data_IF_039111698943
#
_entry.id   IF_039111698943
#
_cell.length_a   1.000
_cell.length_b   1.000
_cell.length_c   1.000
_cell.angle_alpha   90.00
_cell.angle_beta   90.00
_cell.angle_gamma   90.00
#
_symmetry.space_group_name_H-M   'P 1'
#
loop_
_entity.id
_entity.type
_entity.pdbx_description
1 polymer ?
#
# COMPACT_ATOMS: atom_id res chain seq x y z
N UNK A 1 1.78 11.53 37.71
CA UNK A 1 -0.04 12.03 37.69
C UNK A 1 -0.06 13.13 36.80
N UNK A 2 -0.70 12.96 35.85
CA UNK A 2 -1.01 13.64 34.59
C UNK A 2 -1.92 14.74 34.66
N UNK A 3 -1.65 15.79 35.02
CA UNK A 3 -3.26 17.13 34.97
C UNK A 3 -3.44 17.33 33.41
N UNK A 4 -4.29 17.22 33.14
CA UNK A 4 -4.99 17.81 32.11
C UNK A 4 -5.32 19.03 32.52
N UNK A 5 -4.71 19.95 31.64
CA UNK A 5 -4.88 22.06 31.38
C UNK A 5 -5.63 21.44 30.24
N UNK A 6 -6.83 22.17 30.11
CA UNK A 6 -7.72 22.43 28.73
C UNK A 6 -8.81 23.29 29.45
N UNK A 7 -8.51 24.46 28.43
CA UNK A 7 -9.30 25.87 28.79
C UNK A 7 -10.67 25.63 29.12
N UNK A 8 -10.83 24.24 28.62
CA UNK A 8 -12.62 23.85 28.92
C UNK A 8 -12.69 22.43 29.49
N UNK A 9 -13.91 22.10 30.22
CA UNK A 9 -14.39 20.84 31.16
C UNK A 9 -14.87 20.09 29.90
N UNK A 10 -14.31 18.78 30.18
CA UNK A 10 -14.93 17.92 28.78
C UNK A 10 -16.31 18.11 29.28
N UNK A 11 -17.66 17.19 28.87
CA UNK A 11 -18.64 17.37 28.08
C UNK A 11 -19.49 16.12 27.51
N UNK A 12 -20.68 15.57 27.60
CA UNK A 12 -20.78 14.42 27.06
C UNK A 12 -20.59 13.23 27.88
N UNK A 13 -20.08 12.70 27.50
CA UNK A 13 -19.36 10.92 27.39
C UNK A 13 -17.48 11.00 27.25
N UNK A 14 -16.86 12.51 27.02
CA UNK A 14 -16.07 12.62 27.23
C UNK A 14 -15.22 11.85 28.81
N UNK A 15 -16.40 12.53 29.68
CA UNK A 15 -15.19 11.84 31.49
C UNK A 15 -15.10 10.58 31.06
N UNK A 16 -16.52 9.94 30.85
CA UNK A 16 -16.14 8.33 30.74
C UNK A 16 -15.15 8.26 29.92
N UNK A 17 -15.50 8.27 28.30
CA UNK A 17 -13.98 8.06 27.51
C UNK A 17 -12.57 7.93 28.47
N UNK A 18 -12.12 9.41 29.08
CA UNK A 18 -10.91 9.91 29.67
C UNK A 18 -11.12 8.61 30.65
N UNK A 19 -11.99 8.37 31.63
CA UNK A 19 -11.82 7.74 32.73
C UNK A 19 -11.32 6.35 32.38
N UNK A 20 -11.88 5.59 31.43
CA UNK A 20 -11.78 4.03 30.75
C UNK A 20 -10.10 4.44 30.32
N UNK A 21 -9.91 5.36 29.69
CA UNK A 21 -8.36 5.08 28.91
C UNK A 21 -7.13 5.41 30.32
N UNK A 22 -7.71 5.79 31.35
CA UNK A 22 -6.78 6.29 32.60
C UNK A 22 -6.70 4.71 33.25
N UNK A 23 -8.03 4.21 33.42
CA UNK A 23 -7.71 3.05 33.83
C UNK A 23 -7.29 1.97 33.12
N UNK A 24 -7.14 2.00 31.95
CA UNK A 24 -6.50 0.97 30.93
C UNK A 24 -4.83 1.54 31.13
N UNK A 25 -4.81 2.39 30.83
CA UNK A 25 -3.24 2.35 31.06
C UNK A 25 -2.82 2.21 32.25
N UNK A 26 -3.49 2.22 33.44
CA UNK A 26 -3.02 2.01 34.68
C UNK A 26 -2.92 -0.10 34.49
N UNK A 27 -4.14 -0.41 34.19
CA UNK A 27 -3.75 -1.75 33.92
C UNK A 27 -2.49 -2.42 33.26
N UNK A 28 -1.99 -1.48 32.73
CA UNK A 28 -0.57 -2.46 32.04
C UNK A 28 -0.84 -2.77 30.45
N UNK A 29 -2.21 -2.91 30.10
CA UNK A 29 -2.17 -3.20 29.16
C UNK A 29 -1.06 -2.78 27.72
N UNK A 30 -0.38 -3.60 27.35
CA UNK A 30 0.47 -3.29 26.23
C UNK A 30 0.05 -4.01 25.01
N UNK A 31 -0.31 -2.61 24.37
CA UNK A 31 -1.01 -2.53 22.97
C UNK A 31 0.66 -2.63 21.86
N UNK A 32 1.30 -3.05 21.34
CA UNK A 32 1.74 -3.10 20.45
C UNK A 32 1.22 -2.68 18.91
N UNK A 33 1.72 -1.41 18.50
CA UNK A 33 1.51 -0.97 17.34
C UNK A 33 2.33 -1.52 16.39
N UNK A 34 2.41 -1.64 15.16
CA UNK A 34 3.17 -1.80 14.25
C UNK A 34 3.16 -0.94 13.23
N UNK A 35 3.86 -0.19 12.57
CA UNK A 35 3.90 0.88 11.99
C UNK A 35 4.49 0.78 10.33
N UNK A 36 3.77 0.62 8.82
CA UNK A 36 4.45 1.03 7.99
C UNK A 36 4.63 2.32 7.42
N UNK A 37 6.14 2.78 7.21
CA UNK A 37 6.03 4.17 6.53
C UNK A 37 5.69 4.41 5.04
N UNK A 38 5.44 5.61 4.22
CA UNK A 38 5.11 5.45 3.11
C UNK A 38 6.21 5.01 1.86
N UNK A 39 6.08 4.17 0.88
CA UNK A 39 6.52 3.99 -0.19
C UNK A 39 5.61 2.95 -0.84
N UNK A 40 5.88 2.18 -1.74
CA UNK A 40 5.89 0.82 -2.11
C UNK A 40 5.73 -0.39 -1.68
N UNK A 41 4.58 -1.40 -1.22
CA UNK A 41 5.05 -2.51 -0.07
C UNK A 41 4.45 -2.23 1.10
N UNK A 42 4.34 -0.94 1.70
CA UNK A 42 4.07 -0.86 2.53
C UNK A 42 2.14 -1.61 3.39
N UNK A 43 1.19 -1.69 2.50
CA UNK A 43 0.12 -2.72 2.47
C UNK A 43 0.10 -4.24 2.56
N UNK A 44 1.11 -3.87 1.46
CA UNK A 44 2.16 -5.56 1.88
C UNK A 44 2.53 -6.00 2.94
N UNK A 45 3.36 -5.29 3.49
CA UNK A 45 3.95 -5.62 4.71
C UNK A 45 3.22 -5.61 5.92
N UNK A 46 2.39 -5.03 5.83
CA UNK A 46 0.94 -5.07 6.75
C UNK A 46 0.15 -5.76 7.28
N UNK A 47 0.12 -6.57 5.70
CA UNK A 47 -0.37 -7.82 5.35
C UNK A 47 0.14 -8.68 5.64
N UNK A 48 1.20 -8.64 5.38
CA UNK A 48 2.47 -10.05 6.01
C UNK A 48 2.74 -10.08 7.38
N UNK A 49 2.70 -9.42 7.79
CA UNK A 49 2.93 -9.38 9.67
C UNK A 49 1.96 -9.18 9.76
N UNK A 50 0.55 -9.27 10.08
CA UNK A 50 -0.45 -9.39 10.02
C UNK A 50 -0.45 -10.71 10.50
N UNK A 51 -0.35 -11.72 8.90
CA UNK A 51 -0.48 -13.31 8.80
C UNK A 51 0.67 -13.71 9.81
N UNK A 52 1.83 -13.18 10.21
CA UNK A 52 2.69 -13.84 11.00
C UNK A 52 2.60 -13.63 12.41
N UNK A 53 1.51 -12.30 12.73
CA UNK A 53 0.86 -12.65 14.03
C UNK A 53 -0.48 -13.19 13.94
N UNK A 54 -1.05 -13.38 13.81
CA UNK A 54 -1.82 -14.59 13.24
C UNK A 54 -1.46 -16.13 13.18
N UNK A 55 -0.66 -16.66 12.60
CA UNK A 55 0.01 -17.87 12.80
C UNK A 55 0.70 -18.14 14.12
N UNK A 56 1.47 -17.31 14.52
CA UNK A 56 1.82 -17.22 16.17
C UNK A 56 0.71 -17.02 17.02
N UNK A 57 -0.82 -17.21 16.79
CA UNK A 57 -2.02 -17.18 18.15
C UNK A 57 -2.08 -16.01 18.36
N UNK A 58 -2.17 -15.06 18.16
CA UNK A 58 -2.08 -13.81 18.81
C UNK A 58 -3.47 -13.46 17.59
N UNK A 59 -4.50 -12.39 18.38
CA UNK A 59 -5.52 -11.82 17.87
C UNK A 59 -4.85 -10.21 17.13
N UNK A 60 -5.22 -10.24 15.92
CA UNK A 60 -4.43 -9.26 15.81
C UNK A 60 -5.62 -7.93 15.13
N UNK A 61 -5.63 -6.82 15.05
CA UNK A 61 -6.10 -5.58 14.57
C UNK A 61 -5.01 -5.18 13.22
N UNK A 62 -5.75 -4.80 12.13
CA UNK A 62 -4.55 -3.93 11.26
C UNK A 62 -6.01 -3.01 10.30
N UNK A 63 -5.25 -1.54 9.84
CA UNK A 63 -5.75 -1.14 9.29
C UNK A 63 -4.75 -0.72 8.28
N UNK A 64 -5.61 -0.41 7.08
CA UNK A 64 -4.53 -0.36 5.42
C UNK A 64 -5.30 0.32 4.68
N UNK A 65 -4.67 0.51 3.35
CA UNK A 65 -4.71 1.16 1.88
C UNK A 65 -6.22 -0.18 1.54
N UNK A 66 -6.26 -0.81 1.88
CA UNK A 66 -7.08 -2.06 1.55
C UNK A 66 -8.15 -2.50 2.28
N UNK A 67 -8.18 -2.69 3.72
CA UNK A 67 -9.01 -3.25 4.46
C UNK A 67 -8.66 -3.06 5.66
N UNK A 68 -9.63 -3.01 6.60
CA UNK A 68 -9.61 -3.14 8.50
C UNK A 68 -10.00 -4.29 8.82
N UNK A 69 -8.90 -4.90 9.85
CA UNK A 69 -9.41 -5.94 10.64
C UNK A 69 -9.03 -5.84 11.98
N UNK A 70 -10.25 -6.23 12.55
CA UNK A 70 -10.52 -6.43 14.34
C UNK A 70 -10.84 -8.17 14.40
N UNK A 71 -10.06 -8.73 15.02
CA UNK A 71 -9.76 -10.65 15.07
C UNK A 71 -10.32 -10.97 13.77
N UNK A 72 -11.26 -11.83 14.08
CA UNK A 72 -12.06 -12.32 12.92
C UNK A 72 -12.70 -11.32 11.61
N UNK A 73 -13.42 -10.17 11.81
CA UNK A 73 -14.18 -9.19 11.40
C UNK A 73 -13.16 -8.53 10.46
N UNK A 74 -13.03 -8.50 9.22
CA UNK A 74 -12.84 -7.52 8.10
C UNK A 74 -13.97 -6.84 7.33
N UNK A 75 -13.05 -5.74 6.74
CA UNK A 75 -14.05 -4.97 5.83
C UNK A 75 -13.41 -3.44 5.26
N UNK A 76 -13.69 -3.75 3.95
CA UNK A 76 -13.18 -2.95 2.76
C UNK A 76 -12.87 -1.62 3.19
N UNK A 77 -12.06 -0.66 3.16
CA UNK A 77 -11.20 0.42 3.10
C UNK A 77 -12.12 1.50 2.24
N UNK A 78 -13.54 1.77 2.59
CA UNK A 78 -14.33 2.58 1.52
C UNK A 78 -13.79 3.98 1.85
N UNK A 79 -13.49 4.57 2.57
CA UNK A 79 -12.92 5.73 3.02
C UNK A 79 -12.00 6.54 2.33
N UNK A 80 -11.08 6.09 1.10
CA UNK A 80 -10.64 6.38 0.21
C UNK A 80 -8.93 6.95 0.83
N UNK A 81 -8.81 6.78 1.93
CA UNK A 81 -7.60 7.46 2.96
C UNK A 81 -7.34 6.49 3.94
N UNK A 82 -5.91 5.63 3.63
CA UNK A 82 -4.98 4.84 4.39
C UNK A 82 -5.18 5.01 5.53
N UNK A 83 -5.15 6.50 6.06
CA UNK A 83 -5.07 6.73 7.77
C UNK A 83 -6.76 7.83 7.54
N UNK A 84 -7.53 6.87 8.32
CA UNK A 84 -8.93 7.64 8.50
C UNK A 84 -8.13 8.97 9.47
N UNK A 85 -9.21 9.60 9.55
CA UNK A 85 -9.44 10.96 10.90
C UNK A 85 -9.00 10.64 12.42
N UNK A 86 -8.18 11.47 13.04
CA UNK A 86 -7.89 11.03 14.41
C UNK A 86 -9.06 10.22 15.37
N UNK A 87 -10.40 10.79 15.22
CA UNK A 87 -10.88 9.87 16.37
C UNK A 87 -11.31 8.43 15.80
N UNK A 88 -11.20 8.50 14.29
CA UNK A 88 -11.82 7.05 13.74
C UNK A 88 -10.42 5.82 14.45
N UNK A 89 -9.37 6.78 13.99
CA UNK A 89 -7.84 5.78 14.21
C UNK A 89 -8.34 5.07 16.06
N UNK A 90 -8.37 6.38 16.82
CA UNK A 90 -8.70 5.79 18.12
C UNK A 90 -9.93 5.22 18.33
N UNK A 91 -11.03 5.35 17.78
CA UNK A 91 -12.33 4.15 17.89
C UNK A 91 -11.57 3.01 17.52
N UNK A 92 -11.22 3.11 16.24
CA UNK A 92 -10.75 1.27 16.05
C UNK A 92 -9.78 0.61 16.70
N UNK A 93 -8.55 1.65 17.33
CA UNK A 93 -7.71 0.56 18.40
C UNK A 93 -8.41 0.76 20.08
N UNK A 94 -9.81 1.45 20.20
CA UNK A 94 -10.42 1.05 21.25
C UNK A 94 -11.20 -0.41 21.02
N UNK A 95 -11.91 -0.46 19.85
CA UNK A 95 -12.62 -1.19 19.56
C UNK A 95 -12.00 -2.44 19.39
N UNK A 96 -10.65 -2.98 18.91
CA UNK A 96 -9.32 -3.29 18.66
C UNK A 96 -8.98 -4.14 20.18
N UNK A 97 -9.37 -3.28 20.87
CA UNK A 97 -8.71 -3.69 22.73
C UNK A 97 -10.33 -4.52 23.18
N UNK A 98 -11.50 -4.15 22.65
CA UNK A 98 -12.44 -3.82 23.19
C UNK A 98 -12.76 -6.02 23.10
N UNK A 99 -11.95 -5.86 21.69
CA UNK A 99 -12.18 -7.22 21.13
C UNK A 99 -11.14 -8.31 21.74
N UNK A 100 -10.10 -8.03 22.24
CA UNK A 100 -9.13 -8.79 22.88
C UNK A 100 -7.62 -8.61 21.70
N UNK A 101 -8.07 -7.98 20.76
CA UNK A 101 -6.66 -7.41 20.46
C UNK A 101 -5.10 -7.28 21.03
N UNK A 102 -4.05 -8.45 21.03
CA UNK A 102 -2.90 -8.00 21.29
C UNK A 102 -1.95 -6.74 20.26
N UNK A 103 -2.21 -6.89 19.33
CA UNK A 103 -1.73 -6.33 18.53
C UNK A 103 -2.50 -5.38 17.34
N UNK A 104 -2.08 -4.18 17.01
CA UNK A 104 -2.63 -3.65 15.91
C UNK A 104 -1.34 -3.35 15.31
N UNK A 105 -2.13 -3.41 13.87
CA UNK A 105 -0.79 -2.99 12.73
C UNK A 105 -1.59 -1.75 11.98
N UNK A 106 -0.98 -0.49 11.93
CA UNK A 106 -1.39 0.73 11.10
C UNK A 106 -0.37 0.95 10.04
N UNK A 107 -0.90 1.43 8.84
CA UNK A 107 -0.15 1.50 7.78
C UNK A 107 -0.25 3.01 7.55
N UNK A 108 0.83 4.06 8.01
CA UNK A 108 0.64 5.31 8.33
C UNK A 108 1.25 5.85 6.89
N UNK A 109 0.71 7.24 6.59
CA UNK A 109 0.87 8.32 5.39
C UNK A 109 1.74 9.58 5.78
N UNK A 110 2.75 9.61 4.72
CA UNK A 110 2.78 11.50 5.26
C UNK A 110 2.37 12.02 5.83
N UNK A 111 0.93 11.94 4.86
CA UNK A 111 0.04 12.97 5.02
C UNK A 111 -0.89 12.90 6.33
N UNK A 112 -0.74 11.74 6.48
CA UNK A 112 -1.58 11.36 7.95
C UNK A 112 -0.55 11.88 9.09
N UNK A 113 0.51 11.83 9.35
CA UNK A 113 1.48 12.15 9.75
C UNK A 113 1.43 14.01 9.74
N UNK A 114 1.61 14.49 8.68
CA UNK A 114 1.75 16.15 8.85
C UNK A 114 0.00 16.69 9.20
N UNK A 115 -0.86 15.86 9.24
CA UNK A 115 -2.72 16.01 9.83
C UNK A 115 -2.28 15.96 11.69
N UNK A 116 -1.47 15.41 11.66
CA UNK A 116 -0.77 14.58 13.35
C UNK A 116 -2.01 13.37 13.69
N UNK A 117 -2.52 12.62 12.36
CA UNK A 117 -3.27 11.75 12.90
C UNK A 117 -2.63 10.90 13.64
N UNK A 118 -1.09 10.22 13.90
CA UNK A 118 -0.34 9.52 14.83
C UNK A 118 -0.29 9.68 16.14
N UNK A 119 -1.11 11.67 16.45
CA UNK A 119 -0.55 11.59 18.07
C UNK A 119 -1.60 11.12 19.03
N UNK A 120 -1.17 10.82 20.00
CA UNK A 120 -1.95 10.38 21.02
C UNK A 120 -1.77 8.64 21.20
N UNK A 121 -1.52 7.90 20.18
CA UNK A 121 -0.81 6.52 19.94
C UNK A 121 0.41 6.06 20.31
N UNK A 122 0.97 5.17 21.08
CA UNK A 122 1.91 4.90 21.89
C UNK A 122 2.52 4.19 20.61
N UNK A 123 3.54 4.27 19.77
CA UNK A 123 3.80 3.38 18.74
C UNK A 123 4.86 2.55 19.32
N UNK A 124 4.48 1.06 19.85
CA UNK A 124 6.02 0.37 20.03
C UNK A 124 6.88 -0.27 19.13
N UNK A 125 6.84 -0.09 17.61
CA UNK A 125 7.55 -0.27 16.81
C UNK A 125 7.46 0.42 15.38
N UNK A 126 8.36 1.00 14.71
CA UNK A 126 8.30 1.84 13.37
C UNK A 126 8.87 1.11 12.09
N UNK A 127 8.08 0.64 11.32
CA UNK A 127 8.87 0.38 10.35
C UNK A 127 9.06 1.14 8.68
N UNK A 128 10.52 1.14 8.38
CA UNK A 128 10.86 1.92 7.20
C UNK A 128 10.71 1.14 6.12
N UNK A 129 10.08 1.41 5.18
CA UNK A 129 10.47 0.08 3.72
C UNK A 129 11.17 0.75 3.28
N UNK A 130 10.59 2.04 2.59
CA UNK A 130 11.23 3.18 1.37
C UNK A 130 10.86 4.40 1.34
N UNK A 131 11.76 5.18 0.81
CA UNK A 131 10.97 6.43 0.25
C UNK A 131 11.39 7.28 -0.87
N UNK A 132 10.95 7.75 -1.87
CA UNK A 132 11.25 7.81 -2.82
C UNK A 132 10.58 9.20 -3.32
N UNK A 133 10.53 9.65 -4.46
CA UNK A 133 10.22 11.30 -4.00
C UNK A 133 8.43 11.05 -4.68
N UNK A 134 7.67 11.20 -4.12
CA UNK A 134 6.32 11.35 -3.80
C UNK A 134 5.69 12.58 -2.69
N UNK A 135 4.44 12.69 -3.21
CA UNK A 135 3.73 13.84 -2.24
C UNK A 135 4.31 15.48 -2.33
N UNK A 136 5.77 15.77 -3.08
CA UNK A 136 6.37 16.27 -3.37
C UNK A 136 5.18 17.99 -3.10
N UNK A 137 4.58 17.89 -3.94
CA UNK A 137 3.87 19.65 -4.36
C UNK A 137 2.65 19.65 -2.47
N UNK A 138 2.46 18.48 -2.15
CA UNK A 138 1.89 18.56 -0.82
C UNK A 138 2.71 18.91 0.16
N UNK A 139 3.90 18.42 0.45
CA UNK A 139 4.94 18.48 1.32
C UNK A 139 5.75 19.67 1.25
N UNK A 140 5.53 20.57 -0.30
CA UNK A 140 6.58 21.52 -0.48
C UNK A 140 8.39 21.28 -1.19
N UNK A 141 8.64 19.49 -0.38
CA UNK A 141 10.03 19.39 -1.14
C UNK A 141 10.43 18.38 -0.20
N UNK A 142 11.18 17.35 -0.84
CA UNK A 142 11.34 15.97 -0.67
C UNK A 142 11.89 16.05 0.69
N UNK A 143 12.77 17.27 1.37
CA UNK A 143 13.41 17.23 2.88
C UNK A 143 12.24 17.28 3.88
N UNK A 144 10.94 18.22 3.74
CA UNK A 144 9.87 18.28 4.23
C UNK A 144 9.23 16.96 4.04
N UNK A 145 9.02 16.35 3.21
CA UNK A 145 8.57 15.01 3.06
C UNK A 145 9.33 13.87 3.86
N UNK A 146 10.61 13.25 3.64
CA UNK A 146 11.19 13.08 4.57
C UNK A 146 11.03 13.36 6.42
N UNK A 147 11.48 14.80 6.25
CA UNK A 147 11.45 15.27 7.69
C UNK A 147 9.65 14.66 8.30
N UNK A 148 8.71 14.62 7.62
CA UNK A 148 7.27 14.27 8.06
C UNK A 148 7.39 12.98 8.75
N UNK A 149 7.78 11.90 8.05
CA UNK A 149 8.14 10.39 7.96
C UNK A 149 8.98 10.39 9.28
N UNK A 150 9.75 11.49 9.05
CA UNK A 150 11.09 11.01 10.48
C UNK A 150 10.07 11.23 12.05
N UNK A 151 9.17 12.33 11.76
CA UNK A 151 8.47 12.45 13.38
C UNK A 151 7.75 11.10 14.02
N UNK A 152 7.29 9.98 13.21
CA UNK A 152 7.04 9.31 13.55
C UNK A 152 8.11 8.09 14.52
N UNK A 153 9.47 8.04 13.71
CA UNK A 153 10.85 7.22 14.00
C UNK A 153 10.55 8.04 15.56
N UNK A 154 11.13 9.31 15.61
CA UNK A 154 10.93 10.32 17.00
C UNK A 154 10.36 9.94 17.89
N UNK A 155 8.95 9.98 17.57
CA UNK A 155 8.07 9.33 18.49
C UNK A 155 7.94 7.81 18.94
N UNK A 156 8.53 6.95 18.12
CA UNK A 156 8.68 5.55 18.71
C UNK A 156 10.06 5.56 19.17
N UNK A 157 9.90 5.08 20.51
CA UNK A 157 11.13 5.03 21.04
C UNK A 157 11.87 3.12 21.69
N UNK A 158 11.03 2.30 20.96
CA UNK A 158 11.07 0.78 21.43
C UNK A 158 12.41 0.19 20.33
N UNK A 159 11.23 -0.05 19.09
CA UNK A 159 11.79 -0.54 18.00
C UNK A 159 11.70 -0.24 16.45
N UNK A 160 12.95 -0.10 15.88
CA UNK A 160 13.06 0.62 14.64
C UNK A 160 13.29 -0.62 13.96
N UNK A 161 12.61 -0.57 12.57
CA UNK A 161 12.59 -1.65 11.65
C UNK A 161 12.91 -0.65 10.37
N UNK A 162 14.39 -0.98 9.85
CA UNK A 162 15.06 -0.49 8.68
C UNK A 162 15.11 -0.92 7.38
N UNK A 163 15.29 -0.82 6.24
CA UNK A 163 15.27 -0.95 4.80
C UNK A 163 16.79 -0.36 4.91
N UNK A 164 17.88 -1.00 5.07
CA UNK A 164 19.47 -0.50 4.95
C UNK A 164 20.17 -0.31 3.21
N UNK A 165 18.75 -0.92 2.21
CA UNK A 165 19.26 -1.02 0.91
C UNK A 165 18.23 0.45 -0.01
N UNK A 166 17.57 0.87 1.18
CA UNK A 166 17.14 2.29 0.65
C UNK A 166 17.99 3.15 0.38
N UNK A 167 18.39 4.22 0.23
CA UNK A 167 19.22 5.50 0.10
C UNK A 167 19.58 6.41 1.37
N UNK A 168 18.06 6.60 1.59
CA UNK A 168 17.28 7.44 3.14
C UNK A 168 17.35 6.73 4.42
N UNK A 169 18.05 5.08 4.20
CA UNK A 169 17.62 4.58 5.68
C UNK A 169 18.91 5.14 6.53
N UNK A 170 19.78 5.92 6.70
CA UNK A 170 20.58 6.53 7.37
C UNK A 170 19.70 7.59 8.07
N UNK A 171 19.24 8.50 7.11
CA UNK A 171 18.07 9.34 8.06
C UNK A 171 17.20 8.70 8.69
N UNK A 172 16.93 7.75 8.63
CA UNK A 172 15.62 6.89 10.24
C UNK A 172 16.56 6.16 10.56
N UNK A 173 18.19 5.64 10.46
CA UNK A 173 18.82 5.42 11.61
C UNK A 173 19.91 6.01 12.50
N UNK A 174 19.64 7.32 12.24
CA UNK A 174 19.98 8.67 13.45
C UNK A 174 18.60 8.69 14.70
N UNK A 175 17.61 8.09 14.58
CA UNK A 175 16.22 8.19 15.79
C UNK A 175 16.47 7.46 16.40
N UNK A 176 16.25 7.57 17.31
CA UNK A 176 16.96 6.92 18.93
C UNK A 176 15.93 5.75 19.27
N UNK A 177 16.31 4.63 19.31
CA UNK A 177 15.43 3.56 19.70
C UNK A 177 16.37 2.39 20.57
N UNK A 178 15.05 1.56 21.71
CA UNK A 178 15.91 0.97 22.19
C UNK A 178 16.60 -0.57 21.44
N UNK A 179 15.64 -0.77 20.83
CA UNK A 179 16.67 -1.66 19.64
C UNK A 179 16.22 -1.28 18.09
N UNK A 180 17.15 -1.25 17.88
CA UNK A 180 17.19 -1.18 15.52
C UNK A 180 17.16 -2.50 15.32
N UNK A 181 16.33 -2.97 14.22
CA UNK A 181 16.86 -4.11 13.41
C UNK A 181 16.94 -3.54 12.10
N UNK A 182 17.70 -3.92 11.31
CA UNK A 182 17.76 -3.78 9.60
C UNK A 182 17.38 -5.09 8.88
N UNK A 183 17.19 -4.58 7.61
CA UNK A 183 16.72 -5.55 6.87
C UNK A 183 17.02 -4.89 4.87
N UNK A 184 17.56 -6.64 3.77
CA UNK A 184 18.11 -5.70 3.19
C UNK A 184 17.58 -7.04 2.14
N UNK A 185 18.17 -7.28 0.98
CA UNK A 185 18.76 -7.95 0.25
C UNK A 185 19.77 -8.73 0.45
N UNK A 186 20.87 -8.63 0.28
CA UNK A 186 22.05 -8.89 0.78
C UNK A 186 22.62 -8.52 2.64
N UNK A 187 22.30 -7.88 2.50
CA UNK A 187 22.88 -6.95 4.18
C UNK A 187 21.69 -6.87 5.20
N UNK A 188 21.99 -6.71 6.19
CA UNK A 188 21.06 -6.27 7.62
C UNK A 188 20.80 -7.83 8.34
N UNK A 189 19.92 -7.21 9.10
CA UNK A 189 20.15 -8.35 10.66
C UNK A 189 19.51 -9.52 9.71
N UNK A 190 18.17 -9.00 9.15
CA UNK A 190 17.70 -10.04 7.99
C UNK A 190 17.71 -9.31 6.60
N UNK A 191 18.26 -10.85 5.83
CA UNK A 191 18.18 -10.77 5.09
C UNK A 191 18.26 -11.99 4.14
N UNK A 192 18.37 -12.22 2.54
CA UNK A 192 18.11 -13.20 1.93
C UNK A 192 18.89 -14.28 1.96
N UNK A 193 20.22 -14.09 2.86
CA UNK A 193 21.31 -15.48 3.05
C UNK A 193 21.12 -15.72 4.31
N UNK A 194 20.69 -15.03 5.32
CA UNK A 194 20.48 -15.55 6.63
C UNK A 194 18.72 -16.18 6.63
N UNK A 195 18.24 -16.01 6.05
CA UNK A 195 16.37 -16.01 6.32
C UNK A 195 16.10 -16.72 4.97
N UNK A 196 15.90 -17.74 4.60
CA UNK A 196 15.29 -18.45 3.83
C UNK A 196 14.07 -18.90 3.86
N UNK A 197 12.97 -18.05 3.22
CA UNK A 197 11.96 -18.62 2.87
C UNK A 197 10.87 -18.56 1.47
N UNK A 198 10.31 -19.10 1.32
CA UNK A 198 9.13 -19.13 -0.26
C UNK A 198 8.49 -18.23 0.04
N UNK A 199 8.44 -18.00 -1.13
CA UNK A 199 7.16 -16.38 -1.61
C UNK A 199 6.69 -16.72 -2.94
N UNK A 200 5.26 -16.10 -2.41
CA UNK A 200 4.36 -16.81 -3.83
C UNK A 200 3.84 -14.90 -4.42
N UNK A 201 4.05 -14.51 -3.41
CA UNK A 201 4.05 -13.12 -4.06
C UNK A 201 4.95 -12.52 -4.94
N UNK A 202 4.62 -12.46 -6.52
CA UNK A 202 5.55 -12.06 -7.37
C UNK A 202 5.96 -10.33 -7.78
N UNK A 203 7.39 -10.76 -7.86
CA UNK A 203 8.40 -9.69 -8.00
C UNK A 203 9.08 -9.25 -6.66
N UNK A 204 10.52 -9.06 -7.17
CA UNK A 204 11.78 -8.78 -5.68
C UNK A 204 11.26 -7.68 -5.22
N UNK A 205 10.24 -6.62 -5.10
CA UNK A 205 10.34 -5.66 -4.10
C UNK A 205 9.10 -6.34 -3.05
N UNK A 206 8.62 -7.62 -3.31
CA UNK A 206 7.97 -8.50 -2.58
C UNK A 206 8.89 -9.04 -1.45
N UNK A 207 9.88 -9.32 -1.88
CA UNK A 207 10.93 -10.07 -0.90
C UNK A 207 11.04 -9.02 0.48
N UNK A 208 11.26 -7.56 0.09
CA UNK A 208 11.26 -6.67 0.93
C UNK A 208 10.35 -6.57 1.80
N UNK A 209 9.46 -6.63 1.24
CA UNK A 209 7.97 -6.71 2.04
C UNK A 209 7.90 -7.75 3.12
N UNK A 210 8.62 -8.98 2.65
CA UNK A 210 8.69 -9.93 3.50
C UNK A 210 9.47 -9.91 4.70
N UNK A 211 10.48 -9.89 4.19
CA UNK A 211 12.13 -9.37 4.81
C UNK A 211 11.23 -8.46 6.19
N UNK A 212 10.61 -7.14 5.76
CA UNK A 212 10.52 -6.15 6.56
C UNK A 212 9.03 -6.99 7.52
N UNK A 213 8.25 -7.95 7.23
CA UNK A 213 7.07 -8.70 8.19
C UNK A 213 8.02 -9.41 9.09
N UNK A 214 8.69 -10.12 8.30
CA UNK A 214 9.66 -11.39 9.32
C UNK A 214 10.39 -10.25 10.00
N UNK A 215 11.52 -9.41 10.43
CA UNK A 215 11.90 -8.60 10.67
C UNK A 215 10.65 -8.48 12.09
N UNK A 216 9.87 -7.80 11.64
CA UNK A 216 8.83 -7.20 12.55
C UNK A 216 8.83 -8.61 13.67
N UNK A 217 7.91 -9.87 13.15
CA UNK A 217 8.05 -10.86 13.59
C UNK A 217 8.79 -11.14 14.82
N UNK A 218 10.01 -11.36 14.34
CA UNK A 218 11.11 -11.76 15.02
C UNK A 218 11.19 -10.50 16.43
N UNK A 219 11.16 -9.19 15.92
CA UNK A 219 11.42 -8.46 16.78
C UNK A 219 10.36 -8.06 17.92
N UNK A 220 9.41 -9.14 17.76
CA UNK A 220 7.57 -9.39 19.11
C UNK A 220 8.63 -10.61 19.39
N UNK A 221 9.23 -11.47 19.10
CA UNK A 221 9.84 -12.83 19.70
C UNK A 221 9.23 -14.28 18.80
N UNK A 222 8.74 -13.78 17.75
CA UNK A 222 8.65 -15.11 17.21
C UNK A 222 9.38 -15.39 16.51
N UNK A 223 9.43 -16.58 16.14
CA UNK A 223 10.38 -17.66 15.92
C UNK A 223 10.57 -17.98 14.24
N UNK A 224 12.03 -17.81 13.58
CA UNK A 224 11.73 -18.08 12.31
C UNK A 224 10.79 -18.48 11.24
N UNK A 225 10.52 -19.63 11.88
CA UNK A 225 9.86 -21.18 11.31
C UNK A 225 8.37 -20.60 11.55
N UNK A 226 7.98 -20.55 12.38
CA UNK A 226 6.62 -19.74 12.49
C UNK A 226 6.35 -18.04 11.07
N UNK A 227 7.53 -17.22 11.44
CA UNK A 227 6.73 -16.38 10.45
C UNK A 227 7.16 -17.01 8.77
N UNK A 228 8.21 -17.90 8.52
CA UNK A 228 8.49 -18.75 7.18
C UNK A 228 6.92 -19.19 6.62
N UNK A 229 6.04 -20.07 8.09
CA UNK A 229 5.31 -20.77 7.51
C UNK A 229 3.91 -19.51 7.16
N UNK A 230 4.31 -18.58 7.71
CA UNK A 230 2.89 -17.73 7.64
C UNK A 230 3.14 -16.91 5.92
N UNK A 231 3.91 -16.41 5.69
CA UNK A 231 4.48 -16.14 4.45
C UNK A 231 4.01 -16.82 3.19
N UNK A 232 4.51 -17.98 3.48
CA UNK A 232 4.01 -19.40 2.40
C UNK A 232 3.31 -19.09 2.09
N UNK A 233 2.32 -19.00 3.40
CA UNK A 233 0.64 -19.25 3.03
C UNK A 233 -0.40 -17.92 2.38
N UNK A 234 1.01 -17.12 2.30
CA UNK A 234 -0.18 -15.89 1.69
C UNK A 234 0.02 -16.28 0.25
N UNK A 235 -0.89 -16.76 -0.82
CA UNK A 235 -0.74 -16.30 -2.34
C UNK A 235 -1.33 -15.45 -2.81
N UNK A 236 -2.04 -14.68 -2.10
CA UNK A 236 -2.46 -13.12 -3.01
C UNK A 236 -2.53 -12.26 -2.01
N UNK A 237 -2.28 -11.07 -2.35
CA UNK A 237 -2.75 -9.94 -2.06
C UNK A 237 -3.89 -8.63 -2.61
N UNK A 238 -5.14 -8.46 -2.72
CA UNK A 238 -5.91 -8.08 -3.50
C UNK A 238 -5.70 -6.91 -3.93
N UNK A 239 -5.17 -6.34 -5.65
CA UNK A 239 -4.73 -5.31 -6.37
C UNK A 239 -3.13 -5.20 -5.88
N UNK A 240 -2.88 -6.09 -5.17
CA UNK A 240 -1.04 -6.06 -5.57
C UNK A 240 -0.54 -6.90 -6.32
N UNK A 241 -0.46 -6.98 -7.83
CA UNK A 241 0.57 -7.62 -8.55
C UNK A 241 -0.45 -8.89 -8.89
N UNK A 242 -1.63 -8.67 -8.80
CA UNK A 242 -3.09 -9.54 -8.66
C UNK A 242 -2.90 -10.27 -10.28
N UNK A 243 -2.35 -11.66 -10.27
CA UNK A 243 -3.38 -11.93 -11.65
C UNK A 243 -4.46 -12.51 -11.42
N UNK A 244 -5.05 -11.98 -12.00
CA UNK A 244 -6.69 -12.03 -12.32
C UNK A 244 -7.22 -13.07 -13.26
N UNK A 245 -6.02 -13.04 -14.67
CA UNK A 245 -6.58 -13.82 -15.73
C UNK A 245 -5.23 -14.92 -15.71
N UNK A 246 -5.63 -15.93 -16.25
CA UNK A 246 -4.48 -16.85 -16.49
C UNK A 246 -4.25 -17.18 -17.80
N UNK A 247 -5.19 -17.62 -18.13
CA UNK A 247 -5.35 -17.93 -19.91
C UNK A 247 -6.61 -17.40 -20.77
N UNK A 248 -6.45 -17.28 -21.87
CA UNK A 248 -5.43 -18.05 -22.63
C UNK A 248 -3.96 -16.72 -22.61
N UNK A 249 -4.04 -15.39 -21.90
CA UNK A 249 -3.42 -14.02 -21.95
C UNK A 249 -3.25 -14.18 -20.28
N UNK A 250 -2.18 -13.46 -20.07
CA UNK A 250 -1.97 -13.11 -18.40
C UNK A 250 -2.85 -11.90 -18.13
N UNK A 251 -3.90 -11.46 -17.10
CA UNK A 251 -3.99 -10.04 -16.55
C UNK A 251 -3.52 -10.00 -15.45
N UNK A 252 -2.47 -8.94 -15.10
CA UNK A 252 -2.55 -8.66 -13.45
C UNK A 252 -3.14 -7.15 -13.15
N UNK A 253 -3.46 -7.20 -11.81
CA UNK A 253 -3.59 -5.66 -11.65
C UNK A 253 -3.34 -5.41 -10.89
N UNK A 254 -2.74 -4.12 -10.27
CA UNK A 254 -2.06 -3.20 -9.40
C UNK A 254 -2.76 -1.76 -8.66
N UNK A 255 -2.20 -1.29 -8.23
CA UNK A 255 -2.36 0.01 -7.33
C UNK A 255 -1.42 0.49 -7.95
N UNK A 256 -0.50 0.68 -8.33
CA UNK A 256 0.83 1.30 -9.16
C UNK A 256 0.36 2.67 -9.55
N UNK A 257 0.47 3.68 -8.85
CA UNK A 257 0.03 5.21 -9.10
C UNK A 257 1.44 6.07 -8.85
N UNK A 258 2.61 5.45 -9.10
CA UNK A 258 3.96 6.10 -8.41
C UNK A 258 5.09 5.80 -9.56
N UNK A 259 6.13 6.59 -10.42
CA UNK A 259 6.60 6.49 -11.53
C UNK A 259 7.80 4.92 -10.80
N UNK A 260 7.99 5.00 -9.29
CA UNK A 260 8.58 3.83 -9.05
C UNK A 260 8.28 2.08 -8.88
N UNK A 261 6.99 2.74 -8.20
CA UNK A 261 5.96 1.64 -8.11
C UNK A 261 5.84 1.17 -9.65
N UNK A 262 5.66 1.79 -10.66
CA UNK A 262 5.04 1.56 -12.33
C UNK A 262 6.08 0.52 -12.62
N UNK A 263 7.76 1.29 -12.64
CA UNK A 263 8.87 0.36 -12.85
C UNK A 263 9.10 -0.30 -12.87
N UNK A 264 8.70 -0.68 -11.01
CA UNK A 264 9.13 -1.64 -10.87
C UNK A 264 8.01 -3.14 -10.88
N UNK A 265 6.96 -3.24 -11.43
CA UNK A 265 6.05 -3.51 -11.97
C UNK A 265 6.30 -4.11 -13.31
N UNK A 266 6.47 -3.14 -14.55
CA UNK A 266 7.05 -3.44 -15.76
C UNK A 266 8.02 -4.17 -16.02
N UNK A 267 9.28 -4.03 -15.25
CA UNK A 267 9.91 -4.59 -14.93
C UNK A 267 10.39 -5.80 -14.63
N UNK A 268 9.44 -6.35 -13.51
CA UNK A 268 8.80 -7.60 -13.03
C UNK A 268 8.22 -8.49 -13.93
N UNK A 269 7.52 -8.07 -14.97
CA UNK A 269 6.48 -8.36 -15.66
C UNK A 269 7.25 -8.43 -17.07
N UNK A 270 8.12 -7.77 -17.74
CA UNK A 270 9.73 -8.30 -18.37
C UNK A 270 10.05 -9.57 -18.10
N UNK A 271 10.56 -9.61 -17.25
CA UNK A 271 11.02 -10.76 -16.66
C UNK A 271 10.13 -12.28 -16.36
N UNK A 272 9.09 -11.68 -16.43
CA UNK A 272 8.34 -13.37 -16.87
C UNK A 272 7.84 -13.19 -18.60
N UNK A 273 7.94 -12.66 -18.94
CA UNK A 273 7.88 -12.42 -20.24
C UNK A 273 8.81 -13.15 -21.17
N UNK A 274 10.16 -13.20 -20.55
CA UNK A 274 11.68 -13.23 -21.43
C UNK A 274 11.79 -14.80 -21.51
N UNK A 275 10.71 -16.04 -20.97
CA UNK A 275 10.54 -16.62 -21.28
C UNK A 275 9.70 -17.32 -22.72
N UNK A 276 8.94 -15.99 -22.97
CA UNK A 276 8.37 -15.99 -24.42
C UNK A 276 8.57 -15.01 -25.19
N UNK A 277 9.75 -15.01 -25.94
CA UNK A 277 9.55 -13.70 -26.99
C UNK A 277 9.57 -13.00 -27.53
N UNK A 278 8.11 -13.38 -28.43
CA UNK A 278 6.93 -13.07 -28.79
C UNK A 278 5.88 -12.34 -28.16
N UNK A 279 5.91 -12.86 -26.79
CA UNK A 279 4.32 -11.95 -26.28
C UNK A 279 4.94 -10.67 -26.10
N UNK A 280 3.40 -9.87 -26.05
CA UNK A 280 3.42 -8.18 -25.88
C UNK A 280 3.09 -8.29 -24.90
N UNK A 281 3.54 -7.07 -24.21
CA UNK A 281 2.88 -5.98 -23.24
C UNK A 281 2.03 -5.38 -23.06
N UNK A 282 1.07 -5.02 -22.97
CA UNK A 282 -0.23 -4.51 -22.69
C UNK A 282 -0.51 -3.56 -21.77
N UNK A 283 -0.28 -2.07 -21.34
CA UNK A 283 -0.88 -1.34 -20.24
C UNK A 283 -2.13 -0.86 -20.62
N UNK A 284 -2.80 -0.64 -19.62
CA UNK A 284 -3.96 0.07 -18.85
C UNK A 284 -3.63 0.92 -17.94
N UNK A 285 -3.37 2.72 -18.35
CA UNK A 285 -3.12 2.88 -16.97
C UNK A 285 -3.59 4.48 -16.69
N UNK A 286 -3.68 5.36 -15.62
CA UNK A 286 -4.28 6.53 -15.56
C UNK A 286 -3.87 7.14 -14.80
N UNK A 287 -3.85 8.56 -14.34
CA UNK A 287 -3.49 9.46 -13.05
C UNK A 287 -4.42 9.79 -12.34
N UNK A 288 -4.49 10.18 -10.91
CA UNK A 288 -5.50 10.95 -10.11
C UNK A 288 -5.18 12.18 -10.29
N UNK A 289 -6.42 13.48 -10.08
CA UNK A 289 -7.03 14.66 -10.05
C UNK A 289 -6.66 14.90 -8.77
N UNK A 290 -7.39 15.90 -8.41
CA UNK A 290 -7.75 16.29 -6.83
C UNK A 290 -6.42 16.29 -5.95
N UNK A 291 -5.62 17.26 -6.54
CA UNK A 291 -4.71 17.69 -6.15
C UNK A 291 -3.08 16.74 -5.49
N UNK A 292 -3.42 15.83 -6.24
CA UNK A 292 -2.13 14.87 -6.24
C UNK A 292 -0.81 15.19 -7.65
N UNK A 293 0.39 15.01 -7.18
CA UNK A 293 1.14 15.67 -7.84
C UNK A 293 1.52 15.42 -9.66
N UNK A 294 0.77 16.54 -10.14
CA UNK A 294 0.94 16.65 -11.46
C UNK A 294 2.39 16.16 -12.22
N UNK A 295 3.53 16.66 -12.06
CA UNK A 295 4.39 16.38 -12.38
C UNK A 295 4.85 14.87 -12.97
N UNK A 296 4.16 13.87 -11.92
CA UNK A 296 4.55 12.93 -12.31
C UNK A 296 3.63 12.08 -13.75
N UNK A 297 2.56 12.67 -14.05
CA UNK A 297 1.99 12.28 -15.53
C UNK A 297 2.41 12.21 -16.55
N UNK A 298 3.63 12.87 -16.78
CA UNK A 298 3.91 12.25 -18.23
C UNK A 298 5.57 11.19 -18.11
N UNK A 299 5.65 11.24 -16.79
CA UNK A 299 6.75 10.29 -16.46
C UNK A 299 5.93 9.36 -16.24
N UNK A 300 4.91 8.68 -15.35
CA UNK A 300 4.14 7.80 -15.91
C UNK A 300 3.58 7.01 -17.27
N UNK A 301 3.48 8.40 -18.26
CA UNK A 301 3.54 7.88 -19.79
C UNK A 301 4.77 7.66 -20.14
N UNK A 302 5.95 8.02 -19.76
CA UNK A 302 7.27 7.54 -20.31
C UNK A 302 7.63 6.23 -20.07
N UNK A 303 7.71 5.72 -18.75
CA UNK A 303 7.29 4.22 -18.64
C UNK A 303 6.77 3.32 -18.93
N UNK A 304 5.48 4.02 -19.38
CA UNK A 304 4.67 2.73 -19.93
C UNK A 304 4.83 3.14 -21.46
N UNK A 305 5.47 3.79 -22.38
CA UNK A 305 6.09 4.05 -23.55
C UNK A 305 7.25 3.11 -23.58
N UNK A 306 8.10 3.34 -22.45
CA UNK A 306 9.55 2.18 -22.87
C UNK A 306 9.33 1.14 -22.59
N UNK A 307 8.63 0.32 -21.29
CA UNK A 307 8.21 -0.80 -21.19
C UNK A 307 7.14 -1.55 -21.53
N UNK A 308 5.99 -0.92 -22.62
CA UNK A 308 4.68 -1.71 -22.84
C UNK A 308 4.86 -1.05 -24.61
N UNK A 309 4.35 -2.68 -24.92
CA UNK A 309 4.47 -2.79 -26.89
C UNK A 309 3.30 -1.93 -26.88
N UNK A 310 2.17 -1.85 -26.32
CA UNK A 310 0.80 -0.85 -26.38
C UNK A 310 0.30 -0.75 -25.46
N UNK A 311 0.07 0.98 -25.42
CA UNK A 311 -0.47 1.90 -24.42
C UNK A 311 -1.80 2.04 -24.48
N UNK A 312 -2.34 1.90 -23.16
CA UNK A 312 -3.57 2.75 -22.94
C UNK A 312 -3.79 3.55 -21.86
N UNK A 313 -4.01 4.80 -22.32
CA UNK A 313 -4.12 5.77 -21.25
C UNK A 313 -5.74 6.15 -20.93
N UNK A 314 -6.11 6.19 -19.63
CA UNK A 314 -7.45 6.01 -19.06
C UNK A 314 -7.77 7.05 -17.94
N UNK A 315 -8.77 7.01 -18.06
CA UNK A 315 -9.74 7.75 -16.56
C UNK A 315 -9.12 6.71 -15.62
N UNK A 316 -8.60 7.60 -14.01
CA UNK A 316 -8.73 6.71 -12.78
C UNK A 316 -9.71 7.39 -11.42
N UNK A 317 -9.17 8.78 -11.03
CA UNK A 317 -9.92 9.21 -10.21
C UNK A 317 -9.67 10.93 -9.88
N UNK A 318 -10.36 11.30 -11.32
CA UNK A 318 -10.52 12.98 -11.28
C UNK A 318 -10.67 13.73 -10.75
N UNK A 319 -11.50 13.20 -9.68
CA UNK A 319 -12.22 14.37 -8.65
C UNK A 319 -12.58 15.60 -9.22
N UNK A 320 -12.46 16.74 -9.28
CA UNK A 320 -12.79 17.88 -9.96
C UNK A 320 -12.20 18.68 -10.57
N UNK A 321 -10.90 17.46 -11.47
CA UNK A 321 -10.18 17.96 -12.64
C UNK A 321 -10.61 17.61 -14.03
N UNK A 322 -10.41 18.46 -15.14
CA UNK A 322 -10.53 17.79 -16.33
C UNK A 322 -10.15 16.47 -17.06
N UNK A 323 -10.98 15.25 -16.63
CA UNK A 323 -10.27 13.81 -16.84
C UNK A 323 -9.64 14.02 -18.45
N UNK A 324 -9.98 14.82 -19.33
CA UNK A 324 -9.21 14.42 -20.82
C UNK A 324 -7.90 15.19 -20.98
N UNK A 325 -7.89 16.41 -19.96
CA UNK A 325 -6.59 16.93 -19.61
C UNK A 325 -5.64 16.07 -19.01
N UNK A 326 -5.95 15.56 -18.15
CA UNK A 326 -5.03 14.32 -17.29
C UNK A 326 -4.51 13.01 -18.07
N UNK A 327 -5.57 13.01 -19.00
CA UNK A 327 -5.17 11.65 -20.15
C UNK A 327 -4.55 12.57 -21.05
N UNK A 328 -4.28 13.67 -21.30
CA UNK A 328 -3.78 14.58 -22.29
C UNK A 328 -1.78 13.91 -21.91
N UNK A 329 -2.15 14.87 -20.19
CA UNK A 329 -0.65 15.30 -19.84
C UNK A 329 0.28 13.58 -19.65
N UNK A 330 -0.55 12.38 -19.20
CA UNK A 330 -0.24 11.18 -19.25
C UNK A 330 0.41 10.80 -20.97
N UNK A 331 -0.35 10.97 -21.84
CA UNK A 331 -0.06 10.44 -22.96
C UNK A 331 0.77 11.07 -23.63
N UNK A 332 0.80 12.34 -23.53
CA UNK A 332 2.27 13.11 -23.31
C UNK A 332 3.69 12.19 -23.29
N UNK A 333 3.79 11.73 -22.39
CA UNK A 333 4.79 11.20 -22.00
C UNK A 333 5.24 9.27 -22.66
N UNK A 334 4.69 9.20 -23.68
CA UNK A 334 4.26 8.12 -24.41
C UNK A 334 5.08 7.73 -25.59
N UNK A 335 5.30 8.90 -25.69
CA UNK A 335 6.19 9.02 -27.43
C UNK A 335 4.79 8.69 -28.32
N UNK A 336 3.97 9.49 -28.77
CA UNK A 336 2.43 9.38 -29.30
C UNK A 336 2.42 7.50 -29.54
N UNK A 337 2.84 6.50 -29.19
CA UNK A 337 2.30 5.62 -28.44
C UNK A 337 0.94 5.11 -27.48
N UNK A 338 0.35 6.09 -27.13
CA UNK A 338 -0.73 6.11 -26.41
C UNK A 338 -2.21 6.00 -27.48
N UNK A 339 -2.85 4.63 -27.18
CA UNK A 339 -4.48 5.16 -27.45
C UNK A 339 -5.14 5.79 -26.34
N UNK A 340 -5.88 7.10 -26.31
CA UNK A 340 -6.43 7.31 -24.95
C UNK A 340 -8.31 7.37 -24.94
N UNK A 341 -8.24 6.30 -24.19
CA UNK A 341 -10.12 6.09 -23.42
C UNK A 341 -10.57 6.63 -22.68
N UNK A 342 -11.44 7.18 -22.83
CA UNK A 342 -12.03 7.80 -21.09
C UNK A 342 -12.83 6.78 -20.58
N UNK A 343 -13.27 6.19 -21.05
CA UNK A 343 -14.10 5.74 -19.86
C UNK A 343 -13.21 4.27 -20.05
N UNK A 344 -12.71 4.25 -18.68
CA UNK A 344 -11.95 2.69 -18.29
C UNK A 344 -12.77 1.37 -17.96
N UNK A 345 -13.65 0.96 -18.19
CA UNK A 345 -14.11 -0.25 -18.98
C UNK A 345 -13.71 -0.38 -20.34
N UNK A 346 -14.13 0.69 -20.85
CA UNK A 346 -14.13 0.67 -22.55
C UNK A 346 -12.07 -0.04 -22.84
N UNK A 347 -11.67 0.88 -21.81
CA UNK A 347 -9.78 0.86 -21.99
C UNK A 347 -9.67 -0.89 -21.47
N UNK A 348 -10.12 -1.20 -20.49
CA UNK A 348 -10.09 -2.59 -20.28
C UNK A 348 -9.81 -3.46 -21.07
N UNK A 349 -11.76 -3.57 -21.73
CA UNK A 349 -11.84 -3.90 -22.74
C UNK A 349 -10.99 -3.96 -24.38
N UNK A 350 -10.68 -2.38 -24.15
CA UNK A 350 -9.66 -2.67 -25.52
C UNK A 350 -8.43 -3.62 -25.43
N UNK A 351 -8.05 -3.13 -24.27
CA UNK A 351 -6.55 -4.28 -23.69
C UNK A 351 -6.55 -5.62 -23.69
N UNK A 352 -7.95 -6.25 -23.20
CA UNK A 352 -8.29 -7.51 -23.57
C UNK A 352 -8.56 -7.86 -25.26
N UNK A 353 -9.20 -7.27 -25.76
CA UNK A 353 -9.01 -7.51 -27.15
C UNK A 353 -7.65 -7.43 -27.86
N UNK A 354 -6.85 -6.99 -27.56
CA UNK A 354 -5.51 -7.05 -28.11
C UNK A 354 -4.96 -7.55 -28.25
N UNK A 355 -4.74 -8.25 -26.78
CA UNK A 355 -4.25 -9.50 -26.13
C UNK A 355 -4.53 -10.86 -26.86
N UNK A 356 -2.97 -11.45 -27.31
CA UNK A 356 -3.16 -12.92 -28.13
C UNK A 356 -2.61 -13.81 -27.27
N UNK A 357 -3.27 -14.74 -27.22
CA UNK A 357 -2.45 -15.62 -25.92
C UNK A 357 -0.72 -16.19 -25.78
N UNK A 358 -0.54 -15.83 -24.50
CA UNK A 358 0.91 -15.85 -24.26
C UNK A 358 1.08 -14.52 -23.99
N UNK A 359 0.23 -13.10 -24.34
CA UNK A 359 0.52 -11.95 -23.99
C UNK A 359 0.11 -11.66 -22.36
N UNK A 360 0.92 -10.37 -22.00
CA UNK A 360 0.70 -10.07 -20.63
C UNK A 360 -0.15 -8.31 -20.53
N UNK A 361 -1.42 -8.43 -20.10
CA UNK A 361 -1.90 -7.14 -19.57
C UNK A 361 -1.77 -7.06 -18.55
N UNK A 362 -1.62 -5.74 -18.34
CA UNK A 362 -1.50 -4.98 -16.88
C UNK A 362 -2.26 -3.95 -16.79
N UNK A 363 -3.13 -3.93 -15.76
CA UNK A 363 -3.88 -3.01 -15.26
C UNK A 363 -3.22 -1.84 -13.77
N UNK A 364 -3.49 -0.80 -13.89
CA UNK A 364 -2.74 -0.22 -12.68
C UNK A 364 -3.64 1.12 -12.68
N UNK A 365 -3.60 2.30 -11.17
CA UNK A 365 -3.95 2.58 -10.89
C UNK A 365 -4.53 2.83 -9.73
N UNK A 366 -5.89 1.78 -9.79
CA UNK A 366 -6.98 1.39 -9.24
C UNK A 366 -6.66 0.18 -8.31
N UNK A 367 -6.18 -0.97 -8.81
CA UNK A 367 -6.00 -2.00 -8.14
C UNK A 367 -7.53 -2.70 -7.90
N UNK A 368 -7.56 -2.90 -6.30
CA UNK A 368 -8.98 -3.25 -5.78
C UNK A 368 -9.83 -1.84 -4.98
N UNK A 369 -9.44 -0.72 -5.70
CA UNK A 369 -10.17 0.26 -5.18
C UNK A 369 -11.57 0.22 -4.96
N UNK A 370 -12.71 0.66 -4.34
CA UNK A 370 -13.94 0.40 -4.44
C UNK A 370 -14.76 1.19 -5.16
N UNK A 371 -14.25 2.41 -5.38
CA UNK A 371 -14.83 3.20 -5.91
C UNK A 371 -13.49 4.30 -6.77
N UNK A 372 -14.03 4.62 -8.46
CA UNK A 372 -14.15 5.82 -9.20
C UNK A 372 -14.25 7.30 -8.31
N UNK A 373 -14.07 8.26 -7.84
CA UNK A 373 -13.81 9.56 -7.77
C UNK A 373 -13.90 10.90 -8.70
N UNK A 374 -15.38 10.91 -8.67
CA UNK A 374 -15.28 12.44 -9.90
C UNK A 374 -15.63 13.40 -9.31
N UNK A 375 -16.47 14.30 -10.12
CA UNK A 375 -16.27 15.66 -9.38
C UNK A 375 -17.66 15.73 -8.37
N UNK A 376 -17.43 16.75 -7.62
CA UNK A 376 -18.58 17.08 -6.67
C UNK A 376 -18.59 16.33 -5.53
N UNK A 377 -17.65 15.52 -5.16
CA UNK A 377 -17.56 14.25 -4.57
C UNK A 377 -17.89 12.94 -4.52
N UNK A 378 -18.49 13.06 -5.99
CA UNK A 378 -19.21 11.68 -6.22
C UNK A 378 -18.49 10.78 -6.35
N UNK A 379 -18.71 9.09 -6.00
CA UNK A 379 -18.26 7.82 -6.24
C UNK A 379 -19.03 7.32 -7.25
N UNK A 380 -17.92 6.43 -8.24
CA UNK A 380 -18.79 5.17 -8.79
C UNK A 380 -18.40 4.16 -8.11
N UNK A 381 -18.76 2.84 -8.17
CA UNK A 381 -18.45 1.96 -7.74
C UNK A 381 -17.72 0.91 -8.99
N UNK A 382 -16.54 0.87 -8.28
CA UNK A 382 -15.47 0.15 -9.56
C UNK A 382 -14.48 -0.95 -8.32
N UNK A 383 -14.33 -1.86 -9.49
CA UNK A 383 -13.13 -3.02 -8.90
C UNK A 383 -12.29 -2.97 -9.84
N UNK A 384 -11.16 -2.69 -10.80
CA UNK A 384 -10.27 -3.34 -12.23
C UNK A 384 -10.61 -4.45 -12.27
N UNK A 385 -9.92 -5.70 -10.72
CA UNK A 385 -10.24 -7.09 -11.02
C UNK A 385 -11.53 -7.90 -11.53
N UNK A 386 -12.64 -7.13 -11.11
CA UNK A 386 -14.34 -7.69 -11.62
C UNK A 386 -14.16 -7.11 -12.79
N UNK A 387 -13.72 -5.97 -13.37
CA UNK A 387 -14.20 -5.67 -14.26
C UNK A 387 -13.42 -5.93 -15.36
N UNK A 388 -12.14 -6.47 -15.30
CA UNK A 388 -11.47 -7.39 -16.37
C UNK A 388 -11.64 -9.01 -16.43
N UNK A 389 -12.50 -9.50 -15.42
CA UNK A 389 -13.03 -10.70 -15.44
C UNK A 389 -14.35 -10.31 -15.88
N UNK A 390 -15.44 -9.62 -16.08
CA UNK A 390 -16.80 -9.77 -16.20
C UNK A 390 -16.17 -9.23 -18.45
N UNK A 391 -15.42 -8.19 -19.11
CA UNK A 391 -15.00 -8.28 -20.09
C UNK A 391 -14.43 -9.57 -20.61
N UNK A 392 -13.22 -9.98 -20.10
CA UNK A 392 -12.87 -11.01 -20.63
C UNK A 392 -14.02 -12.33 -21.23
N UNK A 393 -15.22 -12.68 -20.03
CA UNK A 393 -16.36 -13.21 -20.14
C UNK A 393 -17.11 -13.28 -21.27
N UNK A 394 -17.44 -11.52 -21.49
CA UNK A 394 -18.51 -10.95 -23.04
C UNK A 394 -17.50 -11.24 -23.72
N UNK A 395 -16.34 -11.04 -24.23
CA UNK A 395 -15.71 -11.35 -25.45
C UNK A 395 -15.36 -12.96 -25.59
N UNK A 396 -15.15 -13.55 -24.67
CA UNK A 396 -15.63 -15.36 -25.17
C UNK A 396 -16.44 -15.55 -25.52
N UNK A 397 -17.60 -15.18 -24.89
CA UNK A 397 -19.05 -15.19 -25.56
C UNK A 397 -19.23 -14.55 -27.20
N UNK A 398 -18.45 -13.89 -27.40
CA UNK A 398 -18.73 -13.05 -29.19
C UNK A 398 -17.92 -13.79 -30.04
N UNK A 399 -17.20 -14.86 -30.00
CA UNK A 399 -16.24 -15.59 -30.20
C UNK A 399 -16.98 -17.04 -30.25
N UNK A 400 -17.50 -17.73 -29.74
CA UNK A 400 -18.51 -18.55 -30.20
C UNK A 400 -20.07 -18.12 -30.79
#
# INVERSE_FOLDING_TARGET
MFKLKAPFKPTGDQPQAIEKLVKNLKAGVKHNVLLGVTGCGKTTAVNLTTKILEEAGYKVASLSSIKFKIGEKEWGNALKMTMPGRFKIQKFLRESVDAGCQYAILEVTSEGIKQHRHRFINFGTAVFTNLTPEHIEAHGSFENYQAAKGKLFQATKNIHIINIDDENANYFLQFPAAKKLTYGLTKGDVNTQNTQFKLNLIGEFNIYNALAAICAGLSQGIDLGTCQRAIEKVEVIPGRMEEVISQPFKVFVDYAFTPNALRKIYETLLKLKIKNQKSKMICVLGACGGGRDKWKRPILGSLAGKYCDEVIVTNEDPYDENPLEIIEQVAKGTNNKAKKILDRREAIKEALKLAKEGDVVVITGKGCEPWICIAKGRKIPWDDREVAREEIKRLSKLRD
#
